data_IF_801433870112
#
_entry.id   IF_801433870112
#
_cell.length_a   1.000
_cell.length_b   1.000
_cell.length_c   1.000
_cell.angle_alpha   90.00
_cell.angle_beta   90.00
_cell.angle_gamma   90.00
#
_symmetry.space_group_name_H-M   'P 1'
#
loop_
_entity.id
_entity.type
_entity.pdbx_description
1 polymer ?
#
# COMPACT_ATOMS: atom_id res chain seq x y z
N UNK A 1 -0.56 -16.67 -6.44
CA UNK A 1 0.80 -16.72 -6.05
C UNK A 1 1.12 -17.03 -4.86
N UNK A 2 0.48 -18.95 -4.66
CA UNK A 2 0.83 -19.21 -4.06
C UNK A 2 2.35 -19.37 -3.23
N UNK A 3 2.28 -18.74 -2.09
CA UNK A 3 3.88 -18.97 -1.59
C UNK A 3 4.71 -18.55 -2.53
N UNK A 4 4.96 -17.34 -2.79
CA UNK A 4 6.12 -16.46 -3.29
C UNK A 4 7.18 -16.70 -2.40
N UNK A 5 7.95 -17.71 -3.43
CA UNK A 5 9.26 -17.86 -2.66
C UNK A 5 10.34 -17.43 -3.43
N UNK A 6 10.70 -15.77 -3.17
CA UNK A 6 11.80 -15.02 -3.41
C UNK A 6 12.57 -15.30 -3.09
N UNK A 7 13.88 -15.03 -3.76
CA UNK A 7 15.13 -14.93 -3.73
C UNK A 7 15.23 -13.63 -2.48
N UNK A 8 15.68 -13.28 -1.53
CA UNK A 8 16.35 -13.00 -0.19
C UNK A 8 17.18 -11.90 -0.19
N UNK A 9 17.53 -10.81 0.81
CA UNK A 9 19.24 -10.23 0.86
C UNK A 9 19.55 -10.90 1.81
N UNK A 10 19.20 -12.40 2.03
CA UNK A 10 20.11 -13.03 2.78
C UNK A 10 20.59 -14.30 2.30
N UNK A 11 19.85 -14.63 0.94
CA UNK A 11 20.22 -15.70 0.04
C UNK A 11 21.39 -15.21 -0.99
N UNK A 12 22.07 -14.02 -0.99
CA UNK A 12 22.78 -13.38 -1.80
C UNK A 12 24.31 -12.94 -1.52
N UNK A 13 25.25 -13.44 -1.98
CA UNK A 13 26.79 -13.09 -1.34
C UNK A 13 27.16 -11.52 -2.19
N UNK A 14 26.85 -10.61 -1.11
CA UNK A 14 27.56 -8.96 -1.70
C UNK A 14 28.79 -8.59 -0.84
N UNK A 15 29.42 -9.42 -0.24
CA UNK A 15 30.52 -8.95 0.29
C UNK A 15 31.91 -8.70 -1.20
N UNK A 16 32.20 -6.77 -1.08
CA UNK A 16 32.73 -6.09 -1.97
C UNK A 16 32.08 -5.92 -3.29
N UNK A 17 30.59 -5.98 -3.35
CA UNK A 17 29.73 -6.38 -4.71
C UNK A 17 28.98 -4.98 -5.02
N UNK A 18 28.61 -4.13 -5.81
CA UNK A 18 28.03 -2.98 -6.19
C UNK A 18 26.27 -3.29 -6.20
N UNK A 19 25.62 -3.19 -5.39
CA UNK A 19 24.06 -3.78 -5.34
C UNK A 19 23.01 -2.24 -5.41
N UNK A 20 22.74 -2.46 -6.31
CA UNK A 20 21.55 -1.13 -6.58
C UNK A 20 20.08 -1.80 -5.86
N UNK A 21 19.72 -0.84 -5.27
CA UNK A 21 18.51 -1.53 -4.03
C UNK A 21 17.17 0.06 -4.64
N UNK A 22 16.30 -0.35 -4.75
CA UNK A 22 14.58 0.03 -4.83
C UNK A 22 14.66 0.28 -3.38
N UNK A 23 14.50 1.79 -3.32
CA UNK A 23 13.84 2.52 -2.06
C UNK A 23 12.48 2.88 -2.15
N UNK A 24 11.78 3.17 -1.53
CA UNK A 24 10.55 4.32 -1.43
C UNK A 24 11.03 5.24 -0.44
N UNK A 25 11.64 6.47 -1.08
CA UNK A 25 12.33 7.97 -0.52
C UNK A 25 11.60 9.01 -0.74
N UNK A 26 9.96 8.56 -1.67
CA UNK A 26 8.92 9.53 -1.57
C UNK A 26 8.62 10.14 -0.37
N UNK A 27 9.25 10.35 0.38
CA UNK A 27 9.33 11.39 1.27
C UNK A 27 7.92 12.79 1.35
N UNK A 28 7.33 13.10 2.02
CA UNK A 28 6.55 14.47 2.21
C UNK A 28 7.40 15.81 2.89
N UNK A 29 7.32 16.08 1.65
CA UNK A 29 8.25 17.52 1.63
C UNK A 29 7.51 18.45 1.98
N UNK A 30 7.58 19.85 2.61
CA UNK A 30 7.35 21.36 2.96
C UNK A 30 8.39 22.35 2.48
N UNK A 31 8.07 22.86 1.95
CA UNK A 31 9.51 24.05 1.89
C UNK A 31 11.27 23.53 1.19
N UNK A 32 10.92 22.00 1.44
CA UNK A 32 12.52 21.28 1.19
C UNK A 32 12.58 20.88 2.15
N UNK A 33 11.73 20.82 3.27
CA UNK A 33 12.30 19.85 4.43
C UNK A 33 11.23 18.93 4.85
N UNK A 34 12.04 17.72 4.70
CA UNK A 34 10.79 16.46 5.08
C UNK A 34 9.59 16.19 6.40
N UNK A 35 9.06 16.39 6.71
CA UNK A 35 7.98 16.24 7.44
C UNK A 35 7.63 15.35 7.69
N UNK A 36 8.04 13.67 7.22
CA UNK A 36 7.68 12.53 8.07
C UNK A 36 8.78 11.66 6.75
N UNK A 37 9.76 11.14 7.62
CA UNK A 37 11.25 10.25 7.53
C UNK A 37 10.82 8.51 7.23
N UNK A 38 9.28 8.14 7.79
CA UNK A 38 9.22 6.68 7.99
C UNK A 38 9.54 6.01 6.72
N UNK A 39 9.44 6.05 5.68
CA UNK A 39 10.10 5.56 4.34
C UNK A 39 11.17 5.15 4.33
N UNK A 40 12.07 6.32 5.03
CA UNK A 40 13.83 6.37 5.05
C UNK A 40 13.71 5.32 6.24
N UNK A 41 12.84 5.40 7.77
CA UNK A 41 12.96 4.17 8.77
C UNK A 41 12.75 2.65 8.15
N UNK A 42 11.80 2.76 7.30
CA UNK A 42 11.68 1.51 6.73
C UNK A 42 12.34 0.72 5.92
N UNK A 43 13.25 1.75 5.17
CA UNK A 43 14.43 0.97 4.52
C UNK A 43 15.51 0.73 4.56
N UNK A 44 15.74 1.19 6.22
CA UNK A 44 16.83 1.11 6.98
C UNK A 44 17.32 -0.50 7.17
N UNK A 45 16.53 -1.26 7.53
CA UNK A 45 16.94 -2.77 7.85
C UNK A 45 17.44 -3.57 6.83
N UNK A 46 17.26 -3.14 5.43
CA UNK A 46 17.44 -3.66 4.39
C UNK A 46 19.02 -2.92 4.03
N UNK A 47 19.21 -1.76 4.13
CA UNK A 47 20.42 -1.02 3.67
C UNK A 47 21.44 -1.61 4.77
N UNK A 48 21.28 -1.44 6.03
CA UNK A 48 21.94 -1.63 7.28
C UNK A 48 22.88 -3.26 7.33
N UNK A 49 21.14 -4.32 6.69
CA UNK A 49 22.11 -5.68 5.94
C UNK A 49 23.45 -6.01 4.94
N UNK A 50 22.99 -4.78 3.95
CA UNK A 50 23.82 -5.19 2.96
C UNK A 50 25.47 -4.20 3.62
N UNK A 51 24.88 -3.14 4.25
CA UNK A 51 26.07 -2.84 4.59
C UNK A 51 27.47 -3.26 5.11
N UNK A 52 26.63 -3.93 6.36
CA UNK A 52 27.08 -4.84 7.49
C UNK A 52 28.10 -5.92 6.91
N UNK A 53 27.34 -6.39 5.37
CA UNK A 53 28.29 -7.21 4.23
C UNK A 53 28.86 -7.13 3.52
N UNK A 54 29.42 -6.05 3.65
CA UNK A 54 30.46 -5.37 3.16
C UNK A 54 30.12 -4.72 1.16
N UNK A 55 28.56 -4.97 1.23
CA UNK A 55 28.12 -4.46 -0.20
C UNK A 55 28.53 -3.03 0.09
N UNK A 56 28.95 -2.28 -1.60
CA UNK A 56 28.59 -0.85 -2.22
C UNK A 56 27.24 -0.83 -2.95
N UNK A 57 26.60 -0.61 -1.82
CA UNK A 57 24.97 -0.19 -2.24
C UNK A 57 24.71 1.39 -2.34
N UNK A 58 24.52 1.09 -3.31
CA UNK A 58 23.21 2.19 -4.70
C UNK A 58 22.46 2.09 -4.64
N UNK A 59 21.86 3.38 -3.84
CA UNK A 59 20.20 3.46 -3.42
C UNK A 59 19.64 3.90 -5.06
N UNK A 60 18.30 4.27 -4.99
CA UNK A 60 17.38 4.73 -6.07
C UNK A 60 16.25 4.74 -5.79
N UNK A 61 15.61 5.88 -6.25
CA UNK A 61 13.87 6.27 -5.56
C UNK A 61 13.54 7.09 -6.57
N UNK A 62 12.21 7.14 -6.60
CA UNK A 62 11.44 8.18 -7.07
C UNK A 62 11.52 9.35 -6.12
N UNK A 63 10.68 10.66 -6.29
CA UNK A 63 9.91 11.51 -5.74
C UNK A 63 9.32 12.21 -6.14
N UNK A 64 8.09 12.01 -5.69
CA UNK A 64 6.91 13.00 -6.43
C UNK A 64 6.77 13.02 -7.68
N UNK A 65 6.27 13.70 -8.64
CA UNK A 65 5.86 13.36 -10.12
C UNK A 65 6.37 14.98 -11.38
N UNK A 66 7.55 14.75 -11.27
CA UNK A 66 8.37 15.95 -11.81
C UNK A 66 7.89 15.51 -13.60
N UNK A 67 6.86 16.69 -14.14
CA UNK A 67 6.47 17.14 -15.37
C UNK A 67 7.22 17.25 -16.54
N UNK A 68 8.23 18.04 -16.11
CA UNK A 68 9.42 18.87 -17.22
C UNK A 68 10.30 18.31 -16.68
N UNK A 69 11.24 16.93 -16.88
CA UNK A 69 11.84 16.61 -16.47
C UNK A 69 12.76 16.84 -15.09
N UNK A 70 13.93 16.97 -14.99
CA UNK A 70 14.61 17.53 -13.27
C UNK A 70 14.36 19.01 -12.73
N UNK A 71 13.48 18.56 -11.32
CA UNK A 71 12.61 19.69 -10.90
C UNK A 71 13.79 20.02 -9.24
N UNK A 72 14.23 21.16 -8.84
CA UNK A 72 15.27 21.24 -7.39
C UNK A 72 13.75 20.54 -6.64
N UNK A 73 12.82 21.19 -6.53
CA UNK A 73 11.68 20.71 -5.61
C UNK A 73 11.45 18.76 -5.25
N UNK A 74 12.09 18.00 -6.26
CA UNK A 74 11.93 16.68 -6.42
C UNK A 74 13.25 16.45 -6.40
N UNK A 75 14.22 16.80 -6.02
CA UNK A 75 15.53 15.99 -5.60
C UNK A 75 15.63 15.73 -4.47
N UNK A 76 16.36 14.46 -5.01
CA UNK A 76 16.42 13.22 -3.25
C UNK A 76 17.43 13.85 -2.60
N UNK A 77 18.11 14.87 -3.14
CA UNK A 77 19.11 15.58 -1.40
C UNK A 77 18.73 15.54 -0.24
N UNK A 78 17.55 15.85 0.24
CA UNK A 78 16.51 16.04 1.24
C UNK A 78 16.98 14.45 1.74
N UNK A 79 16.50 13.68 1.13
CA UNK A 79 16.46 12.44 1.38
C UNK A 79 18.04 11.83 1.85
N UNK A 80 18.54 11.84 1.18
CA UNK A 80 20.40 11.57 1.12
C UNK A 80 20.33 12.05 2.61
N UNK A 81 20.57 13.02 2.16
CA UNK A 81 21.13 14.04 4.06
C UNK A 81 19.85 13.59 5.27
N UNK A 82 19.06 13.07 5.20
CA UNK A 82 18.16 12.58 6.24
C UNK A 82 19.05 10.75 6.34
N UNK A 83 19.09 10.16 5.15
CA UNK A 83 19.79 8.60 5.60
C UNK A 83 20.96 9.08 5.94
N UNK A 84 21.88 10.05 5.63
CA UNK A 84 23.04 10.03 6.31
C UNK A 84 23.29 10.33 7.83
N UNK A 85 22.03 10.97 8.78
CA UNK A 85 22.33 11.52 10.19
C UNK A 85 21.50 9.99 11.10
N UNK A 86 20.84 8.64 9.38
CA UNK A 86 20.49 7.45 10.39
C UNK A 86 21.30 6.29 10.22
N UNK A 87 22.55 6.31 9.79
CA UNK A 87 23.87 5.23 9.47
C UNK A 87 24.69 5.54 9.85
N UNK A 88 25.60 4.70 10.64
CA UNK A 88 26.61 4.68 10.71
C UNK A 88 27.46 4.21 9.63
N UNK A 89 27.71 5.15 8.63
CA UNK A 89 28.63 4.89 7.38
C UNK A 89 28.72 5.94 6.32
N UNK A 90 29.25 6.16 5.53
CA UNK A 90 29.11 7.29 4.51
C UNK A 90 27.99 7.04 3.53
N UNK A 91 27.88 8.36 3.44
CA UNK A 91 26.75 8.28 2.24
C UNK A 91 27.12 9.78 1.70
N UNK A 92 27.34 9.33 0.15
CA UNK A 92 27.02 10.33 -1.12
C UNK A 92 26.16 10.23 -1.60
N UNK A 93 25.54 11.90 -2.22
CA UNK A 93 25.13 12.36 -2.84
C UNK A 93 25.27 12.05 -4.09
N UNK A 94 25.04 11.26 -4.92
CA UNK A 94 25.10 11.85 -6.59
C UNK A 94 24.16 12.80 -7.30
N UNK A 95 24.76 14.17 -7.54
CA UNK A 95 23.48 15.24 -7.76
C UNK A 95 23.68 14.76 -9.09
N UNK A 96 23.07 14.23 -9.85
CA UNK A 96 22.84 14.05 -11.69
C UNK A 96 21.75 14.54 -12.19
N UNK A 97 21.35 15.29 -12.76
CA UNK A 97 20.17 15.23 -13.62
C UNK A 97 19.56 14.26 -14.48
N UNK A 98 20.19 13.70 -14.94
CA UNK A 98 20.79 12.84 -15.83
C UNK A 98 20.20 10.96 -14.99
N UNK A 99 20.66 11.09 -14.03
CA UNK A 99 20.42 9.99 -12.54
C UNK A 99 21.79 8.87 -13.03
N UNK A 100 21.81 8.42 -13.95
CA UNK A 100 23.24 7.86 -14.17
C UNK A 100 24.35 8.88 -15.56
N UNK A 101 24.77 9.77 -14.54
CA UNK A 101 25.78 10.36 -15.33
C UNK A 101 26.94 10.55 -14.81
N UNK A 102 27.47 11.34 -15.40
CA UNK A 102 29.06 11.70 -14.79
C UNK A 102 29.58 11.32 -13.38
N UNK A 103 28.83 12.28 -12.70
CA UNK A 103 28.71 12.06 -11.16
C UNK A 103 28.44 11.37 -10.71
N UNK A 104 27.34 10.52 -11.18
CA UNK A 104 26.54 9.19 -10.32
C UNK A 104 27.90 8.09 -10.94
N UNK A 105 28.05 7.96 -12.12
CA UNK A 105 29.54 7.06 -12.32
C UNK A 105 30.93 7.73 -11.07
N UNK A 106 31.28 8.57 -10.82
CA UNK A 106 32.43 8.81 -10.46
C UNK A 106 32.10 8.52 -8.55
N UNK A 107 31.25 8.69 -8.10
CA UNK A 107 30.07 8.48 -7.14
C UNK A 107 30.75 7.06 -6.72
N UNK A 108 29.90 6.25 -7.74
CA UNK A 108 30.22 4.87 -7.35
C UNK A 108 31.39 4.22 -7.70
N UNK A 109 32.11 4.74 -8.72
CA UNK A 109 33.26 4.03 -8.66
C UNK A 109 34.29 3.97 -7.87
N UNK A 110 34.21 5.49 -7.21
CA UNK A 110 35.01 5.81 -5.58
C UNK A 110 34.65 5.48 -4.31
N UNK A 111 33.88 4.43 -4.65
CA UNK A 111 33.16 4.04 -3.38
C UNK A 111 33.93 2.67 -2.56
N UNK A 112 33.74 2.45 -1.38
CA UNK A 112 34.50 1.45 -0.58
C UNK A 112 33.48 0.71 -0.08
N UNK A 113 33.85 -0.67 0.36
CA UNK A 113 32.97 -1.51 0.87
C UNK A 113 32.39 -0.65 2.18
N UNK A 114 30.96 -1.24 1.94
CA UNK A 114 30.03 -0.66 3.22
C UNK A 114 29.67 1.02 2.83
N UNK A 115 30.39 1.47 1.71
CA UNK A 115 29.45 2.99 1.79
C UNK A 115 28.03 2.75 1.18
N UNK A 116 27.55 3.82 0.90
CA UNK A 116 26.19 4.27 0.20
C UNK A 116 26.28 5.43 -0.67
N UNK A 117 25.85 5.11 -1.84
CA UNK A 117 25.92 6.09 -2.75
C UNK A 117 23.75 6.29 -3.33
N UNK A 118 23.51 7.37 -2.84
CA UNK A 118 22.02 7.81 -3.35
C UNK A 118 22.22 8.44 -4.57
N UNK A 119 21.45 7.69 -6.03
CA UNK A 119 21.37 8.72 -6.49
C UNK A 119 19.87 9.45 -6.68
N UNK A 120 20.02 10.32 -8.19
CA UNK A 120 19.14 11.33 -8.04
C UNK A 120 17.46 10.46 -8.61
N UNK A 121 16.77 11.76 -8.57
CA UNK A 121 15.23 11.17 -8.59
C UNK A 121 15.16 10.54 -9.93
N UNK A 122 14.75 9.26 -9.90
CA UNK A 122 14.83 8.07 -10.99
C UNK A 122 13.92 8.86 -12.52
N UNK A 123 12.59 9.45 -11.76
CA UNK A 123 11.82 10.02 -12.65
C UNK A 123 12.08 11.35 -13.01
N UNK A 124 13.49 11.77 -13.20
CA UNK A 124 13.92 13.13 -13.86
C UNK A 124 14.35 12.64 -15.39
N UNK A 125 14.50 11.03 -15.33
CA UNK A 125 14.67 10.17 -16.87
C UNK A 125 13.25 10.25 -17.54
N UNK A 126 12.35 10.80 -16.90
CA UNK A 126 10.52 10.66 -17.01
C UNK A 126 10.42 9.65 -17.92
N UNK A 127 10.19 9.53 -19.59
CA UNK A 127 9.64 8.12 -20.17
C UNK A 127 10.12 6.95 -20.36
N UNK A 128 11.49 7.08 -20.38
CA UNK A 128 12.52 6.18 -20.01
C UNK A 128 12.49 5.35 -18.81
N UNK A 129 12.11 6.05 -17.59
CA UNK A 129 11.81 5.43 -16.29
C UNK A 129 10.58 4.25 -16.26
N UNK A 130 9.52 5.55 -16.31
CA UNK A 130 7.69 5.57 -16.19
C UNK A 130 7.77 4.32 -17.21
N UNK A 131 7.88 4.15 -18.48
CA UNK A 131 7.54 3.30 -19.58
C UNK A 131 8.71 1.91 -19.61
N UNK A 132 9.83 1.51 -18.56
CA UNK A 132 10.23 0.74 -18.78
C UNK A 132 11.32 0.45 -19.84
N UNK A 133 12.46 1.98 -20.00
CA UNK A 133 13.00 2.40 -20.82
C UNK A 133 14.26 0.84 -21.03
N UNK A 134 14.10 0.22 -22.04
CA UNK A 134 15.53 -0.38 -21.73
C UNK A 134 16.82 0.04 -21.61
N UNK A 135 17.07 1.22 -22.68
CA UNK A 135 18.62 1.75 -22.55
C UNK A 135 19.04 2.46 -20.81
N UNK A 136 17.56 3.13 -20.80
CA UNK A 136 17.74 3.39 -19.34
C UNK A 136 18.40 2.25 -17.73
N UNK A 137 17.47 1.10 -18.12
CA UNK A 137 17.54 0.03 -17.17
C UNK A 137 18.69 -0.56 -17.83
N UNK A 138 19.24 -0.65 -18.89
CA UNK A 138 21.13 -1.43 -19.07
C UNK A 138 22.09 -0.19 -18.32
N UNK A 139 21.49 0.86 -18.43
CA UNK A 139 23.04 2.12 -17.57
C UNK A 139 22.35 1.84 -16.19
N UNK A 140 21.55 1.66 -15.81
CA UNK A 140 21.13 1.28 -14.02
C UNK A 140 21.76 -0.02 -13.80
N UNK A 141 22.14 -0.71 -14.62
CA UNK A 141 22.58 -2.14 -14.42
C UNK A 141 24.20 -1.80 -14.74
N UNK A 142 24.48 -1.45 -15.63
CA UNK A 142 25.67 -1.18 -15.81
C UNK A 142 26.38 0.52 -14.87
N UNK A 143 25.54 0.78 -14.04
CA UNK A 143 26.48 1.38 -12.75
C UNK A 143 26.52 1.12 -11.92
N UNK A 144 26.30 -0.72 -11.52
CA UNK A 144 26.48 -1.32 -11.06
C UNK A 144 27.44 -2.60 -10.84
N UNK A 145 28.22 -2.94 -12.41
CA UNK A 145 28.55 -3.93 -13.16
C UNK A 145 27.75 -4.79 -13.65
N UNK A 146 26.29 -4.82 -13.43
CA UNK A 146 25.73 -5.66 -13.86
C UNK A 146 25.31 -6.56 -12.63
N UNK A 147 25.90 -6.64 -11.54
CA UNK A 147 25.65 -7.46 -10.20
C UNK A 147 24.96 -8.21 -9.78
N UNK A 148 24.03 -6.69 -9.10
CA UNK A 148 23.05 -7.10 -7.93
C UNK A 148 21.71 -5.95 -7.90
N UNK A 149 20.56 -7.10 -8.03
CA UNK A 149 19.62 -5.76 -7.91
C UNK A 149 18.63 -6.70 -6.23
N UNK A 150 17.98 -5.32 -5.47
CA UNK A 150 17.02 -5.66 -4.22
C UNK A 150 16.31 -4.58 -4.77
N UNK A 151 14.84 -5.47 -4.66
CA UNK A 151 14.00 -4.42 -4.72
C UNK A 151 13.02 -4.74 -3.09
N UNK A 152 12.75 -3.14 -2.69
CA UNK A 152 12.30 -2.89 -1.47
C UNK A 152 11.77 -1.92 -1.42
N UNK A 153 11.05 -1.64 -2.32
CA UNK A 153 9.80 -0.56 -2.24
C UNK A 153 8.46 -1.09 -2.99
N UNK A 154 7.82 -1.83 -2.10
CA UNK A 154 6.23 -2.49 -2.49
C UNK A 154 5.36 -1.30 -2.77
N UNK A 155 5.46 0.20 -2.51
CA UNK A 155 4.54 0.94 -3.33
C UNK A 155 4.65 1.21 -4.69
N UNK A 156 5.95 0.76 -5.12
CA UNK A 156 6.33 1.01 -6.43
C UNK A 156 5.95 -0.35 -7.43
N UNK A 157 5.65 -1.77 -6.70
CA UNK A 157 6.00 -2.54 -6.97
C UNK A 157 4.83 -3.36 -8.08
N UNK A 158 3.58 -2.35 -8.23
CA UNK A 158 2.56 -2.50 -9.31
C UNK A 158 2.97 -1.74 -10.56
N UNK A 159 4.27 -1.17 -10.73
CA UNK A 159 5.02 -0.66 -11.67
C UNK A 159 5.87 -1.07 -12.59
N UNK A 160 5.54 -1.49 -13.75
CA UNK A 160 7.22 -2.32 -14.53
C UNK A 160 7.80 -0.49 -15.18
N UNK A 161 8.43 -0.21 -14.46
CA UNK A 161 9.51 0.79 -14.38
C UNK A 161 10.87 0.49 -14.62
N UNK A 162 11.73 1.72 -14.92
CA UNK A 162 13.20 0.62 -15.42
C UNK A 162 13.64 0.46 -14.61
N UNK A 163 13.03 1.34 -13.00
CA UNK A 163 14.03 0.93 -11.82
C UNK A 163 13.54 -0.08 -11.20
N UNK A 164 12.55 -0.69 -11.27
CA UNK A 164 11.67 -1.78 -10.51
C UNK A 164 11.72 -3.03 -10.87
N UNK A 165 11.33 -2.67 -12.25
CA UNK A 165 11.52 -4.31 -13.16
C UNK A 165 12.62 -4.20 -14.29
N UNK A 166 12.43 -3.15 -15.20
CA UNK A 166 13.47 -3.47 -16.57
C UNK A 166 14.61 -4.10 -15.86
N UNK A 167 15.29 -3.19 -15.00
CA UNK A 167 17.16 -3.53 -14.55
C UNK A 167 17.15 -4.46 -14.24
N UNK A 168 16.27 -5.84 -13.70
CA UNK A 168 16.32 -6.99 -13.42
C UNK A 168 16.65 -8.06 -14.63
N UNK A 169 16.85 -7.41 -15.80
CA UNK A 169 17.10 -8.20 -16.89
C UNK A 169 18.19 -7.96 -17.21
N UNK A 170 18.81 -7.36 -16.83
CA UNK A 170 20.37 -6.97 -17.07
C UNK A 170 21.64 -7.13 -15.56
N UNK A 171 21.48 -7.38 -14.30
CA UNK A 171 21.93 -8.08 -13.42
C UNK A 171 21.78 -9.33 -13.40
N UNK A 172 22.87 -9.98 -12.59
CA UNK A 172 23.08 -11.42 -12.27
C UNK A 172 22.21 -11.84 -11.00
N UNK A 173 22.63 -11.47 -9.93
CA UNK A 173 21.10 -11.36 -9.31
C UNK A 173 20.34 -10.68 -9.16
N UNK A 174 19.15 -11.36 -8.15
CA UNK A 174 18.23 -10.40 -8.16
C UNK A 174 17.60 -10.77 -6.52
N UNK A 175 17.06 -9.86 -5.68
CA UNK A 175 16.43 -10.32 -4.58
C UNK A 175 15.50 -9.20 -3.88
N UNK A 176 14.49 -9.48 -3.03
CA UNK A 176 13.78 -9.08 -2.26
C UNK A 176 14.70 -8.01 -1.25
N UNK A 177 14.11 -7.42 -0.38
CA UNK A 177 14.65 -6.63 0.84
C UNK A 177 13.70 -6.86 1.90
N UNK A 178 14.23 -6.40 3.16
CA UNK A 178 12.95 -6.87 4.82
C UNK A 178 11.69 -6.44 4.43
N UNK A 179 11.78 -5.26 3.79
CA UNK A 179 9.91 -4.18 3.93
C UNK A 179 9.40 -5.27 2.52
N UNK A 180 10.05 -5.74 1.40
CA UNK A 180 9.50 -6.61 0.52
C UNK A 180 8.95 -7.50 0.68
N UNK A 181 9.77 -8.70 2.00
CA UNK A 181 9.54 -9.78 2.10
C UNK A 181 8.63 -9.40 3.12
N UNK A 182 8.65 -8.73 4.26
CA UNK A 182 7.07 -8.47 5.13
C UNK A 182 6.04 -8.89 4.25
N UNK A 183 5.85 -7.52 3.38
CA UNK A 183 4.63 -7.41 2.62
C UNK A 183 3.74 -9.09 1.79
N UNK A 184 4.90 -9.32 0.88
CA UNK A 184 4.95 -10.73 0.88
C UNK A 184 4.29 -11.82 1.48
N UNK A 185 4.80 -11.89 2.81
CA UNK A 185 4.67 -12.90 4.06
C UNK A 185 3.02 -12.75 4.30
N UNK A 186 3.05 -11.56 4.95
CA UNK A 186 1.58 -10.76 5.35
C UNK A 186 0.31 -10.99 4.45
N UNK A 187 0.37 -9.75 3.16
CA UNK A 187 -0.60 -10.05 2.13
C UNK A 187 -0.56 -10.40 1.14
N UNK A 188 0.87 -11.14 0.98
CA UNK A 188 0.53 -12.52 -0.05
C UNK A 188 0.29 -13.87 0.66
N UNK A 189 0.58 -14.24 1.39
CA UNK A 189 -0.01 -15.39 2.02
C UNK A 189 -1.36 -14.95 2.82
N UNK A 190 -1.94 -13.64 3.32
CA UNK A 190 -3.15 -13.84 4.15
C UNK A 190 -4.20 -14.49 2.93
N UNK A 191 -3.92 -13.46 1.44
CA UNK A 191 -4.61 -13.92 0.67
C UNK A 191 -5.15 -14.85 -0.18
N UNK A 192 -3.37 -15.87 -0.07
CA UNK A 192 -3.69 -17.41 -1.20
C UNK A 192 -3.57 -18.26 -0.38
N UNK A 193 -3.09 -18.12 1.09
CA UNK A 193 -3.43 -19.38 2.21
C UNK A 193 -3.59 -18.75 3.48
N UNK A 194 -4.83 -18.38 3.05
CA UNK A 194 -5.42 -17.65 4.89
C UNK A 194 -5.71 -18.89 5.67
N UNK A 195 -5.71 -18.51 6.88
CA UNK A 195 -5.66 -19.45 8.06
C UNK A 195 -7.38 -19.12 8.12
N UNK A 196 -8.51 -20.50 8.19
CA UNK A 196 -9.71 -19.77 8.27
C UNK A 196 -10.38 -19.55 9.28
N UNK A 197 -11.17 -19.21 9.82
CA UNK A 197 -12.36 -18.59 8.90
C UNK A 197 -11.00 -16.99 8.16
N UNK A 198 -11.30 -16.46 7.10
CA UNK A 198 -11.07 -15.55 6.73
C UNK A 198 -11.90 -14.53 6.16
N UNK A 199 -11.76 -12.91 6.98
CA UNK A 199 -12.74 -12.27 6.97
C UNK A 199 -12.33 -11.16 6.40
N UNK A 200 -12.58 -10.62 4.87
CA UNK A 200 -12.12 -9.32 4.03
C UNK A 200 -12.98 -8.17 4.51
N UNK A 201 -12.45 -7.06 4.53
CA UNK A 201 -13.36 -5.64 4.96
C UNK A 201 -12.61 -4.74 4.16
N UNK A 202 -13.99 -4.35 3.54
CA UNK A 202 -13.60 -3.27 2.55
C UNK A 202 -14.74 -2.08 2.58
N UNK A 203 -14.02 -0.78 2.64
CA UNK A 203 -14.52 0.54 2.47
C UNK A 203 -14.17 1.08 1.81
N UNK A 204 -14.75 2.33 1.54
CA UNK A 204 -14.46 3.59 1.14
C UNK A 204 -15.56 4.33 -0.14
N UNK A 205 -15.45 5.18 -0.71
CA UNK A 205 -16.83 5.79 -1.14
C UNK A 205 -17.24 5.49 -2.68
N UNK A 206 -16.98 4.29 -3.21
CA UNK A 206 -17.72 3.86 -4.47
C UNK A 206 -17.53 2.38 -4.76
N UNK A 207 -18.11 1.91 -5.54
CA UNK A 207 -17.98 0.55 -5.87
C UNK A 207 -16.94 0.67 -6.59
N UNK A 208 -17.29 1.29 -7.60
CA UNK A 208 -16.48 1.47 -9.21
C UNK A 208 -14.84 1.89 -8.90
N UNK A 209 -14.22 1.87 -7.83
CA UNK A 209 -13.56 2.09 -7.12
C UNK A 209 -12.64 0.62 -6.82
N UNK A 210 -13.10 -0.52 -6.73
CA UNK A 210 -13.30 -1.21 -5.61
C UNK A 210 -13.32 -2.89 -6.30
N UNK A 211 -13.93 -3.11 -7.76
CA UNK A 211 -14.82 -3.71 -8.58
C UNK A 211 -13.94 -5.10 -8.81
N UNK A 212 -12.47 -4.77 -8.60
CA UNK A 212 -11.97 -6.63 -9.02
C UNK A 212 -11.47 -6.99 -8.17
N UNK A 213 -11.39 -5.78 -6.37
CA UNK A 213 -10.82 -6.37 -4.91
C UNK A 213 -12.19 -7.10 -4.92
N UNK A 214 -13.46 -6.73 -5.12
CA UNK A 214 -14.61 -7.22 -4.55
C UNK A 214 -14.83 -8.68 -5.26
N UNK A 215 -14.62 -9.32 -6.56
CA UNK A 215 -14.68 -10.21 -7.19
C UNK A 215 -13.41 -11.10 -6.40
N UNK A 216 -12.60 -10.10 -6.62
CA UNK A 216 -11.26 -11.47 -5.84
C UNK A 216 -11.26 -11.93 -4.76
N UNK A 217 -11.37 -10.65 -4.03
CA UNK A 217 -11.71 -11.17 -2.53
C UNK A 217 -12.86 -12.39 -2.44
N UNK A 218 -13.98 -12.08 -2.76
CA UNK A 218 -15.07 -12.60 -2.34
C UNK A 218 -15.19 -14.35 -2.43
N UNK A 219 -13.53 -15.14 -3.36
CA UNK A 219 -13.86 -16.08 -4.45
C UNK A 219 -12.85 -16.50 -3.00
N UNK A 220 -12.32 -15.75 -2.46
CA UNK A 220 -10.62 -16.48 -1.41
C UNK A 220 -11.14 -16.07 0.06
N UNK A 221 -12.17 -15.07 0.34
CA UNK A 221 -12.60 -15.28 1.80
C UNK A 221 -14.17 -16.01 2.47
N UNK A 222 -13.81 -16.01 3.54
CA UNK A 222 -15.05 -16.45 3.98
C UNK A 222 -16.37 -15.71 4.36
N UNK A 223 -16.11 -14.65 4.69
CA UNK A 223 -16.90 -13.27 4.77
C UNK A 223 -16.28 -12.21 4.46
N UNK A 224 -16.95 -11.92 3.64
CA UNK A 224 -16.92 -10.28 2.88
C UNK A 224 -17.53 -8.80 3.41
N UNK A 225 -16.87 -7.93 4.40
CA UNK A 225 -17.30 -7.18 5.13
C UNK A 225 -17.20 -6.05 3.86
N UNK A 226 -18.72 -5.33 3.52
CA UNK A 226 -18.76 -3.83 2.77
C UNK A 226 -19.18 -2.75 3.95
N UNK A 227 -18.67 -1.87 3.78
CA UNK A 227 -18.71 -0.57 4.89
C UNK A 227 -18.40 -0.09 3.64
N UNK A 228 -18.57 1.68 4.56
CA UNK A 228 -18.56 2.95 4.14
C UNK A 228 -19.09 3.15 2.80
N UNK A 229 -19.43 4.60 1.92
CA UNK A 229 -19.74 4.71 0.76
C UNK A 229 -20.64 3.75 0.02
N UNK A 230 -19.84 2.89 -0.67
CA UNK A 230 -19.90 1.68 -1.26
C UNK A 230 -21.00 1.37 -0.82
N UNK A 231 -21.36 0.87 0.59
CA UNK A 231 -22.39 0.18 0.87
C UNK A 231 -23.62 0.28 0.45
N UNK A 232 -23.97 1.69 0.47
CA UNK A 232 -24.98 2.19 -0.31
C UNK A 232 -25.60 1.23 -1.73
N UNK A 233 -24.44 1.67 -2.59
CA UNK A 233 -25.14 1.02 -3.70
C UNK A 233 -25.59 -0.69 -3.74
N UNK A 234 -24.64 -1.24 -2.49
CA UNK A 234 -25.35 -2.79 -1.87
C UNK A 234 -26.21 -3.25 -1.72
N UNK A 235 -27.13 -1.87 -0.65
CA UNK A 235 -28.26 -1.87 -0.02
C UNK A 235 -28.91 -1.29 -1.14
N UNK A 236 -29.17 -0.14 -2.00
CA UNK A 236 -30.03 -0.17 -3.17
C UNK A 236 -30.44 -1.12 -3.92
N UNK A 237 -29.33 -2.03 -4.58
CA UNK A 237 -29.08 -3.10 -5.09
C UNK A 237 -29.90 -4.23 -4.54
N UNK A 238 -30.24 -3.86 -3.44
CA UNK A 238 -31.06 -5.41 -2.72
C UNK A 238 -32.30 -4.66 -1.98
N UNK A 239 -32.89 -3.37 -2.77
CA UNK A 239 -34.26 -2.74 -2.40
C UNK A 239 -34.46 -1.86 -1.33
N UNK A 240 -33.15 -1.56 -0.80
CA UNK A 240 -33.46 -0.41 -0.10
C UNK A 240 -33.21 0.47 -0.34
N UNK A 241 -33.97 1.88 0.73
CA UNK A 241 -33.69 3.19 0.36
C UNK A 241 -32.77 4.04 1.03
N UNK A 242 -32.21 4.96 0.29
CA UNK A 242 -31.02 5.32 0.64
C UNK A 242 -30.82 6.74 1.07
N UNK A 243 -31.51 7.40 0.36
CA UNK A 243 -31.83 9.14 0.84
C UNK A 243 -31.10 9.72 -0.27
N UNK A 244 -29.80 10.34 0.17
CA UNK A 244 -28.93 11.12 -0.60
C UNK A 244 -27.27 10.87 -0.84
N UNK A 245 -27.12 9.51 0.18
CA UNK A 245 -26.76 8.98 -0.07
C UNK A 245 -25.83 8.56 -1.07
N UNK A 246 -24.37 8.62 -1.06
CA UNK A 246 -23.74 8.30 -1.87
C UNK A 246 -23.64 6.90 -2.58
N UNK A 247 -23.67 7.05 -3.77
CA UNK A 247 -24.25 5.66 -4.97
C UNK A 247 -23.74 5.65 -6.25
N UNK A 248 -23.95 4.76 -6.88
CA UNK A 248 -23.02 4.23 -8.09
C UNK A 248 -24.43 3.72 -8.62
N UNK A 249 -24.77 4.19 -9.63
CA UNK A 249 -26.38 3.97 -10.12
C UNK A 249 -26.24 3.03 -11.85
N UNK A 250 -24.80 3.11 -11.97
CA UNK A 250 -24.38 1.99 -13.35
C UNK A 250 -23.80 0.76 -12.55
N UNK A 251 -23.70 0.67 -11.00
CA UNK A 251 -23.03 -0.65 -10.67
C UNK A 251 -23.80 -1.32 -10.08
N UNK A 252 -25.41 -1.33 -9.96
CA UNK A 252 -25.95 -1.79 -9.35
C UNK A 252 -26.67 -2.92 -9.28
N UNK A 253 -26.46 -3.53 -11.08
CA UNK A 253 -26.47 -5.11 -11.46
C UNK A 253 -25.07 -5.84 -10.62
N UNK A 254 -23.82 -4.70 -10.82
CA UNK A 254 -23.00 -5.52 -11.03
C UNK A 254 -22.64 -5.70 -9.40
N UNK A 255 -23.60 -5.40 -8.50
CA UNK A 255 -23.64 -5.31 -6.60
C UNK A 255 -24.68 -6.41 -6.98
N UNK A 256 -25.83 -6.63 -7.30
CA UNK A 256 -26.58 -8.14 -7.76
C UNK A 256 -25.90 -9.69 -7.94
N UNK A 257 -25.24 -9.08 -8.93
CA UNK A 257 -24.35 -10.46 -9.42
C UNK A 257 -23.33 -10.57 -8.22
N UNK A 258 -22.60 -9.26 -7.43
CA UNK A 258 -21.79 -10.35 -6.39
C UNK A 258 -22.80 -10.58 -5.40
N UNK A 259 -23.67 -10.15 -4.75
CA UNK A 259 -24.71 -10.81 -3.73
C UNK A 259 -25.26 -12.55 -4.08
N UNK A 260 -25.34 -12.50 -5.53
CA UNK A 260 -26.13 -13.89 -5.75
C UNK A 260 -24.39 -14.84 -5.92
N UNK A 261 -23.22 -14.23 -5.97
CA UNK A 261 -22.03 -15.14 -6.53
C UNK A 261 -21.72 -15.47 -5.23
N UNK A 262 -22.01 -14.60 -4.26
CA UNK A 262 -21.61 -15.02 -2.57
C UNK A 262 -22.04 -16.20 -2.06
N UNK A 263 -23.79 -16.30 -2.73
CA UNK A 263 -24.48 -17.03 -2.10
C UNK A 263 -24.36 -18.59 -3.07
N UNK A 264 -23.73 -18.34 -4.11
CA UNK A 264 -23.69 -20.14 -4.80
C UNK A 264 -22.21 -20.35 -4.63
N UNK A 265 -22.04 -19.50 -4.01
CA UNK A 265 -20.08 -20.35 -3.60
C UNK A 265 -20.70 -20.55 -1.54
N UNK A 266 -21.20 -20.16 -1.36
CA UNK A 266 -21.66 -20.58 0.51
C UNK A 266 -20.80 -19.45 1.06
N UNK A 267 -21.00 -18.19 1.05
CA UNK A 267 -19.79 -17.38 1.36
C UNK A 267 -20.71 -16.11 1.55
N UNK A 268 -20.12 -15.18 2.09
CA UNK A 268 -21.10 -14.15 3.36
C UNK A 268 -20.74 -13.57 3.02
N UNK A 269 -21.63 -12.18 2.34
CA UNK A 269 -21.48 -10.92 2.43
C UNK A 269 -22.25 -9.94 3.48
N UNK A 270 -21.41 -9.00 3.92
CA UNK A 270 -22.35 -8.69 5.63
C UNK A 270 -21.97 -6.94 4.89
N UNK A 271 -23.52 -6.48 5.22
CA UNK A 271 -23.94 -5.09 4.58
C UNK A 271 -24.14 -4.35 5.75
N UNK A 272 -23.64 -3.04 5.81
CA UNK A 272 -24.67 -2.19 7.12
C UNK A 272 -26.29 -2.78 7.18
N UNK A 273 -26.34 -2.83 8.65
CA UNK A 273 -28.01 -3.30 9.18
C UNK A 273 -28.53 -1.81 9.54
N UNK A 274 -27.52 -0.76 10.36
CA UNK A 274 -28.36 0.37 10.63
C UNK A 274 -26.68 1.23 10.26
N UNK A 275 -27.37 2.59 9.86
CA UNK A 275 -26.58 3.54 9.37
C UNK A 275 -26.37 4.85 10.31
N UNK A 276 -25.31 5.74 10.40
CA UNK A 276 -25.67 6.77 11.44
C UNK A 276 -25.54 7.59 10.50
N UNK A 277 -26.75 8.80 10.10
CA UNK A 277 -26.80 9.50 9.02
C UNK A 277 -26.68 11.42 9.76
N UNK A 278 -26.86 12.10 8.47
CA UNK A 278 -26.89 13.49 8.18
C UNK A 278 -27.61 14.24 7.27
N UNK A 279 -27.81 15.33 7.62
CA UNK A 279 -28.75 15.85 6.38
C UNK A 279 -28.05 16.43 5.62
N UNK A 280 -26.43 16.90 5.41
CA UNK A 280 -25.73 16.95 4.95
C UNK A 280 -23.99 16.95 5.16
N UNK A 281 -23.04 16.75 4.33
CA UNK A 281 -21.79 16.31 4.55
C UNK A 281 -21.06 17.48 5.30
N UNK A 282 -20.41 17.16 6.48
CA UNK A 282 -20.05 17.85 7.39
C UNK A 282 -18.69 18.87 6.44
N UNK A 283 -18.53 20.32 6.60
CA UNK A 283 -17.83 21.36 5.79
C UNK A 283 -17.49 22.27 7.09
N UNK A 284 -16.60 22.26 7.35
CA UNK A 284 -14.82 21.57 7.22
C UNK A 284 -15.67 20.24 7.14
N UNK A 285 -14.62 18.87 6.94
CA UNK A 285 -14.85 17.71 7.05
C UNK A 285 -15.10 17.48 8.25
N UNK A 286 -14.12 18.53 9.34
CA UNK A 286 -14.27 17.86 11.06
C UNK A 286 -15.37 18.42 11.82
N UNK A 287 -16.17 19.26 11.32
CA UNK A 287 -17.51 20.43 11.64
C UNK A 287 -18.04 19.60 12.70
N UNK A 288 -18.60 20.08 13.41
CA UNK A 288 -19.75 19.76 14.63
C UNK A 288 -20.96 18.92 13.82
N UNK A 289 -21.63 18.28 13.23
CA UNK A 289 -22.65 17.58 12.94
C UNK A 289 -24.03 16.58 14.11
N UNK A 290 -24.98 17.10 13.74
CA UNK A 290 -26.05 16.60 14.20
C UNK A 290 -26.60 15.07 13.28
N UNK A 291 -26.21 14.41 14.10
CA UNK A 291 -26.87 12.61 13.61
C UNK A 291 -27.57 11.82 14.17
N UNK A 292 -28.34 10.74 13.00
CA UNK A 292 -29.13 10.44 14.38
C UNK A 292 -28.77 8.54 13.46
N UNK A 293 -29.18 7.24 14.50
CA UNK A 293 -29.21 5.92 13.71
C UNK A 293 -30.21 5.27 13.06
N UNK A 294 -30.69 4.95 12.01
CA UNK A 294 -31.77 4.30 11.45
C UNK A 294 -31.48 3.24 10.81
N UNK A 295 -32.38 2.44 10.55
CA UNK A 295 -32.24 1.17 9.22
C UNK A 295 -31.27 1.72 8.36
N UNK A 296 -30.73 0.79 7.81
CA UNK A 296 -29.84 1.03 6.07
C UNK A 296 -30.79 0.67 5.67
N UNK A 297 -31.54 0.42 5.24
CA UNK A 297 -32.66 0.16 4.10
C UNK A 297 -33.61 1.15 3.96
N UNK A 298 -33.75 2.04 5.30
CA UNK A 298 -34.77 3.12 5.50
C UNK A 298 -34.50 4.09 5.64
N UNK A 299 -33.26 4.62 4.82
CA UNK A 299 -32.74 6.25 5.29
C UNK A 299 -33.82 7.13 4.49
N UNK A 300 -34.12 7.96 5.08
CA UNK A 300 -34.73 9.37 4.71
C UNK A 300 -34.42 10.26 3.59
N UNK A 301 -35.12 10.22 2.88
CA UNK A 301 -35.39 11.01 1.36
C UNK A 301 -34.01 12.20 1.43
N UNK A 302 -34.37 13.08 2.60
CA UNK A 302 -33.51 14.27 2.37
C UNK A 302 -31.77 13.85 3.65
N UNK A 303 -32.06 12.64 3.61
CA UNK A 303 -30.67 12.43 4.57
C UNK A 303 -29.79 11.75 3.41
N UNK A 304 -28.75 11.49 4.32
CA UNK A 304 -27.22 10.50 3.61
C UNK A 304 -26.77 9.94 4.33
N UNK A 305 -26.50 8.91 4.42
CA UNK A 305 -25.54 7.66 5.34
C UNK A 305 -23.94 8.23 5.58
N UNK A 306 -23.29 8.33 6.54
CA UNK A 306 -21.98 8.95 6.56
C UNK A 306 -21.20 7.88 7.28
N UNK A 307 -21.75 7.33 8.46
CA UNK A 307 -20.98 5.70 9.08
C UNK A 307 -21.92 4.93 9.23
N UNK A 308 -21.33 3.60 9.62
CA UNK A 308 -22.07 2.74 10.47
C UNK A 308 -22.73 2.92 11.56
N UNK A 309 -23.95 2.05 12.55
CA UNK A 309 -24.55 2.34 13.04
C UNK A 309 -23.72 1.36 14.44
N UNK A 310 -24.13 1.40 15.52
CA UNK A 310 -23.71 0.50 16.47
C UNK A 310 -24.33 -1.05 16.17
N UNK A 311 -25.89 -1.16 15.78
CA UNK A 311 -25.92 -2.67 15.52
C UNK A 311 -25.13 -3.49 14.40
N UNK A 312 -24.37 -2.31 13.04
CA UNK A 312 -23.68 -2.95 12.18
C UNK A 312 -22.07 -2.68 13.38
N UNK A 313 -21.86 -1.85 14.06
CA UNK A 313 -20.50 -2.29 14.44
C UNK A 313 -20.52 -3.54 15.29
N UNK A 314 -21.39 -3.90 16.30
CA UNK A 314 -21.36 -5.02 17.24
C UNK A 314 -21.60 -6.55 15.73
N UNK A 315 -22.36 -5.99 14.74
CA UNK A 315 -21.84 -7.26 13.74
C UNK A 315 -20.90 -7.52 13.41
N UNK A 316 -20.00 -6.04 12.62
CA UNK A 316 -19.19 -6.48 11.71
C UNK A 316 -17.73 -7.28 12.97
N UNK A 317 -17.68 -6.51 14.33
CA UNK A 317 -17.16 -7.19 15.31
C UNK A 317 -17.20 -8.47 15.98
N UNK A 318 -18.37 -9.23 15.88
CA UNK A 318 -18.55 -10.24 15.48
C UNK A 318 -17.77 -11.55 14.66
N UNK A 319 -18.30 -10.76 13.60
CA UNK A 319 -17.22 -11.25 12.57
C UNK A 319 -15.65 -11.69 12.61
N UNK A 320 -15.28 -11.03 12.95
CA UNK A 320 -13.77 -10.41 13.03
C UNK A 320 -13.13 -11.19 14.28
N UNK A 321 -14.10 -11.33 15.43
CA UNK A 321 -13.97 -12.43 16.58
C UNK A 321 -13.41 -13.46 16.36
N UNK A 322 -14.39 -14.08 14.95
CA UNK A 322 -14.45 -15.52 15.15
C UNK A 322 -13.41 -15.68 13.78
N UNK A 323 -12.63 -14.45 13.51
CA UNK A 323 -11.82 -14.76 11.91
C UNK A 323 -10.29 -15.30 12.61
N UNK A 324 -9.57 -16.21 12.06
CA UNK A 324 -8.11 -16.37 11.96
C UNK A 324 -7.22 -15.99 11.09
N UNK A 325 -7.75 -15.09 9.68
CA UNK A 325 -7.32 -14.22 9.21
C UNK A 325 -8.09 -13.02 8.91
N UNK A 326 -7.80 -11.59 9.06
CA UNK A 326 -8.09 -10.69 8.64
C UNK A 326 -7.50 -9.57 7.57
N UNK A 327 -8.04 -9.20 6.75
CA UNK A 327 -7.76 -8.23 5.50
C UNK A 327 -8.17 -7.15 5.81
N UNK A 328 -8.28 -5.86 5.75
CA UNK A 328 -8.99 -4.09 6.13
C UNK A 328 -8.67 -3.48 4.82
N UNK A 329 -9.28 -3.12 3.91
CA UNK A 329 -9.39 -1.93 3.16
C UNK A 329 -10.15 -0.98 3.31
N UNK A 330 -10.42 0.44 3.58
CA UNK A 330 -10.87 1.17 3.50
C UNK A 330 -11.63 1.44 4.07
N UNK A 331 -12.10 3.00 5.14
CA UNK A 331 -12.61 3.08 6.23
C UNK A 331 -14.56 3.09 6.17
N UNK A 332 -14.87 2.92 7.13
CA UNK A 332 -16.39 2.33 7.47
C UNK A 332 -17.31 3.87 7.31
N UNK A 333 -16.69 4.85 7.38
CA UNK A 333 -17.58 6.57 7.70
C UNK A 333 -16.53 7.40 7.18
N UNK A 334 -16.81 8.52 6.99
CA UNK A 334 -15.99 9.53 7.24
C UNK A 334 -15.23 10.17 8.53
N UNK A 335 -14.15 8.93 8.88
CA UNK A 335 -13.62 8.82 10.11
C UNK A 335 -12.70 10.30 10.54
N UNK A 336 -12.59 11.03 9.60
CA UNK A 336 -11.72 12.37 9.59
C UNK A 336 -12.30 13.03 10.66
N UNK A 337 -14.09 12.86 10.83
CA UNK A 337 -15.09 13.62 11.79
C UNK A 337 -15.28 13.34 12.98
N UNK A 338 -15.18 13.69 14.22
CA UNK A 338 -15.09 12.65 15.33
C UNK A 338 -16.25 11.98 15.75
N UNK A 339 -17.13 12.60 15.46
CA UNK A 339 -18.65 11.87 15.23
C UNK A 339 -18.81 10.78 14.38
N UNK A 340 -18.24 11.05 12.89
CA UNK A 340 -18.66 9.62 12.50
C UNK A 340 -17.27 8.89 12.30
N UNK A 341 -16.40 8.87 13.22
CA UNK A 341 -15.44 8.02 13.24
C UNK A 341 -15.98 6.90 14.09
N UNK A 342 -17.02 6.92 14.75
CA UNK A 342 -17.24 5.61 15.85
C UNK A 342 -17.15 4.21 14.50
N UNK A 343 -17.35 4.19 14.12
CA UNK A 343 -18.04 2.70 13.04
C UNK A 343 -16.41 2.69 12.66
N UNK A 344 -15.50 3.11 12.29
CA UNK A 344 -13.96 2.73 12.26
C UNK A 344 -13.11 2.34 13.08
N UNK A 345 -13.53 3.10 14.41
CA UNK A 345 -12.93 2.60 15.56
C UNK A 345 -13.46 1.07 16.15
N UNK A 346 -14.77 1.37 15.77
CA UNK A 346 -15.22 -0.34 16.19
C UNK A 346 -14.75 -1.26 15.97
N UNK A 347 -14.10 -1.45 14.13
CA UNK A 347 -13.46 -2.07 13.77
C UNK A 347 -11.83 -2.36 14.00
N UNK A 348 -11.14 -1.20 14.20
CA UNK A 348 -10.02 -1.21 14.46
C UNK A 348 -9.52 -1.75 15.91
N UNK A 349 -10.88 -1.50 16.76
CA UNK A 349 -10.82 -2.00 18.10
C UNK A 349 -11.08 -3.35 18.14
N UNK A 350 -12.18 -4.22 17.05
CA UNK A 350 -11.99 -5.63 16.98
C UNK A 350 -10.76 -6.15 16.41
N UNK A 351 -10.47 -5.53 15.79
CA UNK A 351 -9.13 -5.95 15.00
C UNK A 351 -8.06 -6.34 16.41
N UNK A 352 -7.66 -5.20 16.94
CA UNK A 352 -6.78 -4.84 17.74
C UNK A 352 -6.94 -6.22 19.54
N UNK A 353 -8.19 -6.49 19.19
CA UNK A 353 -8.75 -7.48 20.21
C UNK A 353 -8.88 -9.43 19.90
N UNK A 354 -8.64 -9.35 19.00
CA UNK A 354 -8.47 -10.76 18.55
C UNK A 354 -7.34 -11.50 18.08
N UNK A 355 -7.07 -12.48 18.20
CA UNK A 355 -6.08 -13.51 17.57
C UNK A 355 -5.66 -13.58 16.38
N UNK A 356 -6.58 -13.15 15.33
CA UNK A 356 -6.37 -13.49 14.02
C UNK A 356 -4.88 -12.57 13.57
N UNK A 357 -4.40 -12.93 12.59
CA UNK A 357 -3.96 -12.35 11.25
C UNK A 357 -4.44 -10.99 10.61
N UNK A 358 -3.64 -9.71 11.36
CA UNK A 358 -4.53 -8.77 10.97
C UNK A 358 -3.83 -8.06 10.13
N UNK A 359 -4.76 -7.95 8.80
CA UNK A 359 -3.46 -7.03 8.11
C UNK A 359 -4.23 -5.76 7.29
N UNK A 360 -3.57 -4.48 7.12
CA UNK A 360 -4.33 -3.32 6.71
C UNK A 360 -3.57 -3.10 5.47
N UNK A 361 -4.47 -2.78 4.51
CA UNK A 361 -4.17 -2.09 3.19
C UNK A 361 -4.67 -0.98 2.82
N UNK A 362 -4.28 -0.27 2.10
CA UNK A 362 -4.46 1.12 1.38
C UNK A 362 -4.52 2.36 2.69
N UNK A 363 -3.98 3.20 1.73
CA UNK A 363 -3.39 4.71 2.43
C UNK A 363 -4.59 5.04 3.62
N UNK A 364 -5.89 5.01 3.79
CA UNK A 364 -6.88 5.82 4.32
C UNK A 364 -6.98 4.89 5.67
N UNK A 365 -6.88 3.44 5.18
CA UNK A 365 -7.26 2.93 6.20
C UNK A 365 -5.85 2.63 7.57
N UNK A 366 -4.63 3.10 6.80
CA UNK A 366 -3.35 2.65 7.31
C UNK A 366 -3.63 4.03 8.11
N UNK A 367 -4.23 4.97 7.23
CA UNK A 367 -4.09 6.41 8.01
C UNK A 367 -4.94 6.46 9.48
N UNK A 368 -6.18 5.42 9.03
CA UNK A 368 -7.05 5.58 10.06
C UNK A 368 -6.77 4.83 11.31
N UNK A 369 -5.94 3.75 10.91
CA UNK A 369 -5.51 3.07 12.50
C UNK A 369 -4.45 3.79 13.02
N UNK A 370 -3.60 4.25 12.30
CA UNK A 370 -2.62 4.79 12.95
C UNK A 370 -2.80 6.32 13.90
N UNK A 371 -3.67 7.58 13.32
CA UNK A 371 -4.89 7.99 13.87
C UNK A 371 -5.25 7.76 15.12
N UNK A 372 -5.90 6.85 14.93
CA UNK A 372 -6.90 5.87 16.42
C UNK A 372 -6.04 5.47 17.47
N UNK A 373 -4.67 5.31 17.07
CA UNK A 373 -3.86 4.70 17.91
C UNK A 373 -4.04 3.40 17.81
N UNK A 374 -4.11 2.08 16.94
CA UNK A 374 -4.12 1.05 17.12
C UNK A 374 -3.20 0.58 16.11
N UNK A 375 -2.25 1.07 15.30
CA UNK A 375 -1.13 0.83 15.05
C UNK A 375 -0.04 -0.59 15.66
N UNK A 376 0.31 -0.33 16.61
CA UNK A 376 0.77 -1.69 17.30
C UNK A 376 0.22 -2.68 17.59
N UNK A 377 -0.94 -2.76 17.56
CA UNK A 377 -2.10 -3.85 17.88
C UNK A 377 -2.25 -4.79 15.80
N UNK A 378 -2.09 -4.24 15.16
CA UNK A 378 -2.14 -5.12 13.82
C UNK A 378 -0.88 -6.07 13.50
N UNK A 379 -0.88 -6.93 12.39
CA UNK A 379 -0.30 -7.92 12.62
C UNK A 379 0.80 -7.13 11.77
N UNK A 380 0.08 -6.30 10.30
CA UNK A 380 0.93 -5.47 9.43
C UNK A 380 0.02 -4.46 8.89
N UNK A 381 0.41 -3.10 8.59
CA UNK A 381 -0.09 -2.25 7.55
C UNK A 381 1.01 -2.08 7.03
N UNK A 382 0.17 -2.07 5.41
CA UNK A 382 0.96 -2.49 4.22
C UNK A 382 1.29 -1.08 4.17
N UNK A 383 2.66 -0.94 3.40
CA UNK A 383 3.11 0.38 3.01
C UNK A 383 2.49 0.72 1.80
N UNK A 384 1.75 -0.94 0.51
CA UNK A 384 1.56 -0.23 -0.85
C UNK A 384 0.97 0.57 -1.58
N UNK A 385 0.20 0.90 -0.60
CA UNK A 385 -1.09 2.43 -1.20
C UNK A 385 -1.76 1.23 -2.29
N UNK A 386 -1.31 1.62 -3.32
CA UNK A 386 -1.93 1.50 -4.63
C UNK A 386 -1.64 -0.20 -5.20
N UNK A 387 -0.45 -0.45 -4.73
CA UNK A 387 0.42 -1.63 -5.00
C UNK A 387 -0.93 -2.98 -3.84
N UNK A 388 -0.50 -2.69 -2.95
CA UNK A 388 -1.44 -3.21 -2.03
C UNK A 388 -3.17 -3.60 -2.56
N UNK A 389 -3.79 -2.44 -3.71
CA UNK A 389 -4.75 -2.73 -3.64
C UNK A 389 -4.71 -3.36 -5.48
N UNK A 390 -4.12 -3.18 -6.11
CA UNK A 390 -3.81 -4.32 -6.91
C UNK A 390 -3.24 -5.29 -7.11
N UNK A 391 -2.74 -5.65 -5.69
CA UNK A 391 -2.89 -7.22 -5.19
C UNK A 391 -4.02 -7.93 -5.00
N UNK A 392 -4.44 -6.91 -4.06
CA UNK A 392 -6.03 -7.26 -3.88
C UNK A 392 -7.02 -7.91 -5.07
N UNK A 393 -6.72 -7.43 -5.82
CA UNK A 393 -7.79 -7.51 -7.29
C UNK A 393 -7.00 -8.42 -7.94
N UNK A 394 -6.06 -9.74 -7.25
CA UNK A 394 -5.62 -10.56 -8.01
C UNK A 394 -4.54 -10.62 -9.25
N UNK A 395 -3.86 -8.88 -9.50
CA UNK A 395 -3.03 -8.74 -9.83
C UNK A 395 -1.47 -8.88 -9.84
N UNK A 396 -1.08 -9.45 -10.72
CA UNK A 396 0.65 -9.82 -10.57
C UNK A 396 1.61 -8.34 -10.61
N UNK A 397 2.09 -8.28 -9.61
CA UNK A 397 3.13 -6.85 -9.56
C UNK A 397 4.32 -6.96 -9.75
N UNK A 398 4.54 -6.10 -11.51
CA UNK A 398 5.82 -6.52 -11.65
C UNK A 398 7.21 -6.38 -11.25
N UNK A 399 7.29 -5.40 -10.37
CA UNK A 399 8.54 -5.71 -9.41
C UNK A 399 8.73 -6.63 -8.25
N UNK A 400 7.92 -7.23 -8.27
CA UNK A 400 7.85 -9.07 -7.59
C UNK A 400 8.38 -9.72 -8.47
N UNK A 401 7.49 -10.06 -9.70
CA UNK A 401 7.33 -10.57 -10.60
C UNK A 401 8.82 -11.21 -11.13
N UNK A 402 9.69 -9.85 -11.76
CA UNK A 402 11.32 -9.43 -12.10
C UNK A 402 11.67 -10.17 -11.17
N UNK A 403 11.79 -10.52 -9.70
CA UNK A 403 12.88 -10.68 -8.96
C UNK A 403 12.80 -12.66 -9.12
N UNK A 404 14.19 -13.23 -9.13
CA UNK A 404 14.01 -14.51 -9.21
C UNK A 404 13.46 -15.32 -8.26
N UNK A 405 13.25 -16.53 -8.31
CA UNK A 405 12.50 -17.64 -7.14
C UNK A 405 13.55 -18.43 -6.76
N UNK A 406 13.39 -18.92 -5.23
CA UNK A 406 14.31 -19.84 -5.13
C UNK A 406 13.99 -20.95 -5.35
#
# INVERSE_FOLDING_TARGET
>A
MAGLNKVTVEDINVKGRKVLVRVDFNVPLKDGVITNDNRIQAALPTINKLVQNGAKVVLCSHLGKPKNGPEAKFSLAPAAARLAELVNTKVVFAKDDTVVGENAKKAVAEMADGEIVVLENTRFRGAEETKNGEDFSKELAELVDGEAFVMDDFGSAHRAHASTAGVTKFVKDTAVGYLMQKEIKYLGNAVEVPERPFVAILGGAKVADKLNVISNLLEKCDTLIIGGGMAYTFIKANGGSIGTSLVDDEKLDYCKEMLAKAESLGKKILLPVDTTIAAEFPNPIDAEIAVEVVDSNAIPADKMGLDIGTKTQELFAEAVKTAKTVVWNGPMGVFENPTLAKGTIAVAKALAETDATTIIGGGDSAAAVIQLGFADKMSHISTGGGASLEYLEGKVLPGVAAIAEK
#
